data_IF_622686145360
#
_entry.id   IF_622686145360
#
_cell.length_a   1.000
_cell.length_b   1.000
_cell.length_c   1.000
_cell.angle_alpha   90.00
_cell.angle_beta   90.00
_cell.angle_gamma   90.00
#
_symmetry.space_group_name_H-M   'P 1'
#
loop_
_entity.id
_entity.type
_entity.pdbx_description
1 polymer ?
#
# COMPACT_ATOMS: atom_id res chain seq x y z
N UNK A 1 6.46 -14.51 -6.17
CA UNK A 1 5.79 -13.16 -6.26
C UNK A 1 4.21 -13.53 -6.21
N UNK A 2 3.42 -13.36 -4.71
CA UNK A 2 1.96 -13.95 -4.71
C UNK A 2 1.32 -12.33 -3.60
N UNK A 3 0.89 -12.46 -4.30
CA UNK A 3 -0.62 -10.84 -4.18
C UNK A 3 -1.34 -11.49 -2.81
N UNK A 4 -1.10 -10.41 -1.56
CA UNK A 4 -1.37 -10.94 -0.52
C UNK A 4 -2.49 -9.57 -0.28
N UNK A 5 -3.67 -10.14 0.38
CA UNK A 5 -4.49 -9.10 0.25
C UNK A 5 -4.31 -7.93 1.80
N UNK A 6 -4.36 -6.89 1.69
CA UNK A 6 -3.73 -5.86 3.11
C UNK A 6 -4.68 -6.42 4.08
N UNK A 7 -5.60 -6.65 3.79
CA UNK A 7 -6.66 -7.31 5.12
C UNK A 7 -6.62 -8.36 5.65
N UNK A 8 -5.98 -9.64 5.20
CA UNK A 8 -5.66 -10.85 5.25
C UNK A 8 -4.33 -10.69 6.01
N UNK A 9 -3.38 -10.13 5.77
CA UNK A 9 -1.50 -9.87 5.62
C UNK A 9 -1.59 -8.58 5.81
N UNK A 10 -0.73 -8.01 6.63
CA UNK A 10 -0.02 -7.07 6.20
C UNK A 10 1.73 -7.14 6.26
N UNK A 11 2.36 -6.63 5.02
CA UNK A 11 4.22 -6.98 4.71
C UNK A 11 4.65 -5.97 6.52
N UNK A 12 5.80 -6.89 6.72
CA UNK A 12 6.63 -6.33 7.56
C UNK A 12 6.80 -4.26 7.45
N UNK A 13 6.52 -4.07 8.55
CA UNK A 13 6.60 -2.48 8.24
C UNK A 13 8.67 -2.06 8.61
N UNK A 14 8.21 -0.72 7.16
CA UNK A 14 9.83 0.00 7.07
C UNK A 14 10.06 -1.05 5.68
N UNK A 15 9.50 -2.03 5.00
CA UNK A 15 9.46 -2.88 4.50
C UNK A 15 9.30 -2.47 2.55
N UNK A 16 9.94 -1.85 1.56
CA UNK A 16 9.52 -1.42 0.40
C UNK A 16 8.70 -2.41 -0.64
N UNK A 17 7.24 -2.71 -0.86
CA UNK A 17 6.77 -3.72 -0.94
C UNK A 17 5.78 -3.05 -2.30
N UNK A 18 5.71 -3.63 -3.20
CA UNK A 18 4.78 -3.41 -4.11
C UNK A 18 3.24 -3.56 -3.95
N UNK A 19 2.51 -2.66 -4.07
CA UNK A 19 1.46 -2.75 -3.73
C UNK A 19 0.57 -2.23 -5.06
N UNK A 20 -0.83 -2.78 -4.68
CA UNK A 20 -2.00 -2.31 -5.66
C UNK A 20 -2.94 -1.45 -5.09
N UNK A 21 -3.37 -0.83 -5.07
CA UNK A 21 -4.32 0.44 -5.05
C UNK A 21 -5.18 0.70 -6.16
N UNK A 22 -6.63 0.84 -5.24
CA UNK A 22 -7.65 1.30 -5.91
C UNK A 22 -8.34 2.15 -5.66
N UNK A 23 -8.42 3.18 -6.83
CA UNK A 23 -9.67 4.16 -6.66
C UNK A 23 -10.77 4.07 -6.05
N UNK A 24 -10.76 4.63 -4.97
CA UNK A 24 -12.71 4.58 -4.52
C UNK A 24 -13.66 5.33 -5.48
N UNK A 25 -13.08 6.18 -5.51
CA UNK A 25 -14.08 6.82 -6.73
C UNK A 25 -14.28 6.33 -8.44
N UNK A 26 -13.36 6.59 -8.91
CA UNK A 26 -12.92 5.19 -10.49
C UNK A 26 -13.00 3.72 -10.20
N UNK A 27 -12.56 3.40 -9.48
CA UNK A 27 -12.28 2.05 -8.85
C UNK A 27 -11.02 1.39 -9.88
N UNK A 28 -9.70 2.46 -10.32
CA UNK A 28 -9.35 2.10 -11.39
C UNK A 28 -7.80 1.57 -10.37
N UNK A 29 -7.11 0.60 -10.58
CA UNK A 29 -6.34 -0.17 -10.06
C UNK A 29 -4.83 -0.02 -10.43
N UNK A 30 -3.87 0.56 -9.63
CA UNK A 30 -2.42 1.03 -10.13
C UNK A 30 -1.86 0.01 -9.12
N UNK A 31 -0.54 -0.17 -9.68
CA UNK A 31 0.48 -0.54 -8.50
C UNK A 31 1.64 0.46 -8.29
N UNK A 32 1.73 0.56 -7.13
CA UNK A 32 2.81 1.45 -6.33
C UNK A 32 3.87 1.26 -5.54
N UNK A 33 4.85 1.29 -4.96
CA UNK A 33 5.85 1.05 -4.54
C UNK A 33 5.62 1.51 -2.97
N UNK A 34 4.73 0.95 -2.45
CA UNK A 34 4.78 1.39 -0.66
C UNK A 34 5.67 0.63 0.37
N UNK A 35 5.72 1.32 1.26
CA UNK A 35 5.95 0.86 2.74
C UNK A 35 5.19 1.17 3.54
N UNK A 36 4.53 0.08 4.41
CA UNK A 36 3.89 -0.03 5.51
C UNK A 36 4.76 0.90 6.86
N UNK A 37 4.02 1.75 7.60
CA UNK A 37 4.28 2.22 8.57
C UNK A 37 3.25 2.56 9.36
N UNK A 38 3.99 2.46 10.59
CA UNK A 38 2.85 1.80 11.98
C UNK A 38 2.71 3.81 12.69
N UNK A 39 1.79 4.17 12.44
CA UNK A 39 1.70 5.68 12.66
C UNK A 39 0.47 5.96 13.02
N UNK A 40 -0.18 6.03 14.05
CA UNK A 40 -1.57 6.43 14.61
C UNK A 40 -2.73 6.71 13.05
N UNK A 41 -2.53 7.92 12.37
CA UNK A 41 -3.07 8.48 11.27
C UNK A 41 -2.85 7.66 10.12
N UNK A 42 -1.41 7.19 9.66
CA UNK A 42 -1.14 7.12 8.73
C UNK A 42 -0.41 5.29 8.35
N UNK A 43 -0.82 4.48 7.68
CA UNK A 43 -0.27 3.25 7.57
C UNK A 43 0.15 2.83 6.21
N UNK A 44 0.41 3.42 5.36
CA UNK A 44 1.11 3.56 4.41
C UNK A 44 2.22 4.86 3.65
N UNK A 45 2.96 4.70 3.73
CA UNK A 45 3.57 5.81 2.80
C UNK A 45 4.12 5.31 1.15
N UNK A 46 5.02 6.39 0.43
CA UNK A 46 5.40 6.24 -0.87
C UNK A 46 6.91 5.83 -0.26
N UNK A 47 7.21 4.55 -1.13
CA UNK A 47 8.42 4.13 -0.94
C UNK A 47 9.80 5.11 -1.46
N UNK A 48 9.69 5.96 -1.96
CA UNK A 48 10.69 7.10 -2.66
C UNK A 48 10.95 8.30 -1.99
N UNK A 49 9.28 9.11 -1.58
CA UNK A 49 9.26 10.47 -1.20
C UNK A 49 8.90 10.20 0.38
N UNK A 50 8.47 9.00 0.63
CA UNK A 50 7.78 8.95 1.85
C UNK A 50 6.86 9.72 2.38
N UNK A 51 5.89 10.01 1.02
CA UNK A 51 4.75 11.02 1.32
C UNK A 51 3.97 9.83 1.38
N UNK A 52 2.77 10.56 2.26
CA UNK A 52 1.19 9.74 2.23
C UNK A 52 0.64 9.67 1.12
N UNK A 53 0.00 8.58 1.18
CA UNK A 53 -0.69 7.79 -0.01
C UNK A 53 -1.93 9.04 0.07
N UNK A 54 -2.36 8.80 -0.94
CA UNK A 54 -3.80 10.31 -0.57
C UNK A 54 -4.98 9.58 0.15
N UNK A 55 -5.91 9.99 0.57
CA UNK A 55 -7.40 9.25 0.63
C UNK A 55 -7.92 8.43 -0.13
N UNK A 56 -7.88 9.19 -1.10
CA UNK A 56 -8.66 8.56 -2.65
C UNK A 56 -8.06 7.21 -2.91
N UNK A 57 -6.78 6.76 -2.73
CA UNK A 57 -6.40 5.47 -2.97
C UNK A 57 -6.08 4.39 -1.57
N UNK A 58 -6.93 2.91 -2.14
CA UNK A 58 -7.13 1.91 -1.20
C UNK A 58 -5.93 0.76 -1.52
N UNK A 59 -5.35 1.13 -0.51
CA UNK A 59 -4.29 -0.42 -0.60
C UNK A 59 -5.14 -1.60 -0.52
N UNK A 60 -5.42 -2.37 -1.14
CA UNK A 60 -5.99 -3.65 -1.33
C UNK A 60 -5.20 -5.23 -1.29
N UNK A 61 -3.78 -5.09 -1.96
CA UNK A 61 -2.77 -6.15 -2.33
C UNK A 61 -1.52 -5.25 -2.25
N UNK A 62 -0.58 -6.22 -1.63
CA UNK A 62 0.66 -6.35 -1.47
C UNK A 62 1.54 -7.62 -2.24
N UNK A 63 2.35 -7.66 -2.87
CA UNK A 63 3.55 -8.59 -3.71
C UNK A 63 4.33 -9.03 -2.33
N UNK A 64 4.43 -10.71 -1.85
CA UNK A 64 5.12 -10.71 -1.09
C UNK A 64 6.41 -11.14 -2.28
N UNK A 65 7.66 -11.06 -1.85
CA UNK A 65 9.08 -11.31 -2.16
C UNK A 65 9.26 -12.56 -1.62
#
# INVERSE_FOLDING_TARGET
>A
MVWIKTKDLMPAPGVPVQCKLRHCSSGTVQQHRLVRVVEDDCTWRTAGDLCEVSYDWDVIEWESA
#
